data_IF_397408016367
#
_entry.id   IF_397408016367
#
_cell.length_a   1.000
_cell.length_b   1.000
_cell.length_c   1.000
_cell.angle_alpha   90.00
_cell.angle_beta   90.00
_cell.angle_gamma   90.00
#
_symmetry.space_group_name_H-M   'P 1'
#
loop_
_entity.id
_entity.type
_entity.pdbx_description
1 polymer ?
#
# COMPACT_ATOMS: atom_id res chain seq x y z
N UNK A 1 16.66 3.07 12.49
CA UNK A 1 17.55 1.96 11.49
C UNK A 1 16.48 0.02 11.36
N UNK A 2 16.70 0.06 12.64
CA UNK A 2 16.12 -1.60 12.73
C UNK A 2 14.89 -2.43 12.22
N UNK A 3 14.04 -1.28 11.67
CA UNK A 3 12.47 -1.72 11.36
C UNK A 3 12.47 -1.70 9.29
N UNK A 4 13.52 -1.19 9.16
CA UNK A 4 13.76 -1.07 7.21
C UNK A 4 14.64 -2.43 7.12
N UNK A 5 14.15 -3.06 6.29
CA UNK A 5 14.91 -3.43 5.20
C UNK A 5 15.97 -3.03 4.53
N UNK A 6 17.20 -3.74 4.20
CA UNK A 6 18.12 -3.10 3.44
C UNK A 6 17.89 -1.80 2.28
N UNK A 7 17.19 -2.30 1.38
CA UNK A 7 16.06 -1.80 0.53
C UNK A 7 15.52 -0.13 0.75
N UNK A 8 14.50 -0.85 2.21
CA UNK A 8 13.96 0.68 2.23
C UNK A 8 15.42 1.31 3.09
N UNK A 9 15.76 0.90 3.45
CA UNK A 9 17.65 1.98 4.17
C UNK A 9 17.77 2.57 2.78
N UNK A 10 18.42 1.86 2.15
CA UNK A 10 18.75 2.74 1.13
C UNK A 10 17.74 3.85 0.43
N UNK A 11 16.36 3.56 0.40
CA UNK A 11 15.82 4.38 -0.75
C UNK A 11 15.66 5.72 0.64
N UNK A 12 15.45 5.44 1.76
CA UNK A 12 15.22 6.25 3.03
C UNK A 12 16.38 7.54 2.89
N UNK A 13 17.68 6.91 2.94
CA UNK A 13 18.65 7.33 2.70
C UNK A 13 18.82 8.39 1.43
N UNK A 14 18.62 7.94 0.25
CA UNK A 14 18.16 8.42 -1.18
C UNK A 14 17.28 9.78 -1.31
N UNK A 15 16.12 9.09 -0.83
CA UNK A 15 14.76 10.18 -0.82
C UNK A 15 14.88 11.48 0.32
N UNK A 16 15.78 11.08 1.08
CA UNK A 16 16.40 12.44 1.99
C UNK A 16 14.75 12.91 3.12
N UNK A 17 13.85 11.93 2.74
CA UNK A 17 12.47 12.14 3.23
C UNK A 17 12.46 11.89 5.10
N UNK A 18 11.58 12.72 6.01
CA UNK A 18 11.86 12.83 6.93
C UNK A 18 10.63 12.09 7.77
N UNK A 19 9.49 12.58 6.43
CA UNK A 19 7.50 12.10 6.78
C UNK A 19 7.17 11.77 5.79
N UNK A 20 6.22 11.26 5.45
CA UNK A 20 5.53 11.16 4.27
C UNK A 20 5.60 12.40 3.73
N UNK A 21 5.73 11.91 2.11
CA UNK A 21 5.55 12.56 0.98
C UNK A 21 4.05 13.42 1.35
N UNK A 22 3.96 15.23 1.26
CA UNK A 22 3.51 16.16 1.62
C UNK A 22 2.84 16.56 3.09
N UNK A 23 3.36 15.40 3.75
CA UNK A 23 3.32 15.66 5.39
C UNK A 23 4.43 16.78 6.20
N UNK A 24 4.61 17.67 6.81
CA UNK A 24 4.94 18.50 7.54
C UNK A 24 4.52 18.82 8.89
N UNK A 25 5.39 19.35 9.88
CA UNK A 25 5.56 20.15 10.99
C UNK A 25 4.69 19.29 12.23
N UNK A 26 4.86 20.47 13.08
CA UNK A 26 4.21 21.02 14.79
C UNK A 26 3.43 22.19 14.91
N UNK A 27 2.32 21.73 14.53
CA UNK A 27 1.19 20.59 14.64
C UNK A 27 1.45 20.03 12.86
N UNK A 28 0.92 18.99 12.95
CA UNK A 28 0.59 17.95 11.34
C UNK A 28 0.20 18.89 10.41
N UNK A 29 -0.09 18.92 9.30
CA UNK A 29 -0.22 19.70 8.32
C UNK A 29 -0.04 18.93 6.70
N UNK A 30 -1.09 18.60 6.26
CA UNK A 30 -0.80 17.61 5.06
C UNK A 30 -1.45 18.55 3.86
N UNK A 31 -0.59 18.54 2.81
CA UNK A 31 -0.55 19.37 1.05
C UNK A 31 -1.91 18.47 -0.13
N UNK A 32 -3.16 19.01 -0.23
CA UNK A 32 -3.82 18.58 -0.48
C UNK A 32 -4.15 19.19 -1.69
N UNK A 33 -4.16 19.29 -3.21
CA UNK A 33 -4.38 20.21 -4.29
C UNK A 33 -3.18 21.06 -4.39
N UNK A 34 -2.25 21.16 -3.90
CA UNK A 34 -1.30 22.08 -3.71
C UNK A 34 -1.73 22.83 -2.40
N UNK A 35 -2.40 22.81 -1.46
CA UNK A 35 -3.13 23.54 -0.23
C UNK A 35 -2.34 22.86 0.80
N UNK A 36 -1.47 23.48 1.73
CA UNK A 36 -1.26 22.81 3.35
C UNK A 36 -2.50 23.55 3.73
N UNK A 37 -3.13 22.10 4.73
CA UNK A 37 -3.87 22.09 5.79
C UNK A 37 -3.74 21.11 6.74
N UNK A 38 -4.97 21.77 8.23
CA UNK A 38 -4.19 20.68 9.37
C UNK A 38 -4.72 19.54 9.05
N UNK A 39 -3.85 18.17 9.32
CA UNK A 39 -3.97 16.88 9.48
C UNK A 39 -5.14 16.25 9.82
N UNK A 40 -6.25 15.94 9.45
CA UNK A 40 -7.21 15.05 9.85
C UNK A 40 -6.93 14.25 10.35
N UNK A 41 -6.70 13.70 11.52
CA UNK A 41 -5.98 12.33 12.35
C UNK A 41 -7.25 10.89 12.02
N UNK A 42 -8.45 11.37 11.30
CA UNK A 42 -8.99 10.04 11.12
C UNK A 42 -9.07 9.61 9.28
N UNK A 43 -7.96 9.98 8.79
CA UNK A 43 -7.70 10.21 7.38
C UNK A 43 -6.73 8.93 7.27
N UNK A 44 -6.75 8.30 6.53
CA UNK A 44 -5.77 7.54 6.21
C UNK A 44 -4.78 7.76 5.53
N UNK A 45 -3.51 6.73 6.19
CA UNK A 45 -2.32 7.97 5.66
C UNK A 45 -1.81 7.49 3.76
N UNK A 46 -1.55 7.99 3.70
CA UNK A 46 -1.52 8.25 2.13
C UNK A 46 0.02 8.43 1.36
N UNK A 47 0.13 8.84 0.26
CA UNK A 47 2.08 9.15 0.10
C UNK A 47 2.95 8.39 0.81
N UNK A 48 3.10 6.90 0.78
CA UNK A 48 3.56 6.40 1.32
C UNK A 48 4.29 5.23 0.28
N UNK A 49 5.75 5.27 0.29
CA UNK A 49 6.52 3.91 -0.65
C UNK A 49 6.14 2.87 0.30
N UNK A 50 5.96 1.43 -0.33
CA UNK A 50 6.15 0.68 0.20
C UNK A 50 6.76 -0.26 1.15
N UNK A 51 7.84 0.77 1.16
CA UNK A 51 9.24 0.13 2.19
C UNK A 51 8.72 1.19 3.74
N UNK A 52 8.06 2.34 3.33
CA UNK A 52 7.52 2.95 4.58
C UNK A 52 6.35 1.76 4.85
N UNK A 53 5.76 1.76 4.16
CA UNK A 53 4.78 1.09 4.84
C UNK A 53 5.00 -0.59 5.60
N UNK A 54 5.93 -1.29 5.37
CA UNK A 54 6.51 -2.06 5.98
C UNK A 54 7.79 -1.74 7.23
N UNK A 55 8.13 -0.47 6.94
CA UNK A 55 8.77 -0.43 7.89
C UNK A 55 7.94 0.03 9.31
N UNK A 56 7.18 0.50 8.90
CA UNK A 56 5.69 0.51 9.92
C UNK A 56 5.35 -0.61 10.82
N UNK A 57 4.84 -1.71 9.46
CA UNK A 57 4.91 -2.63 9.99
C UNK A 57 5.40 -3.66 11.04
N UNK A 58 6.66 -3.43 10.55
CA UNK A 58 7.67 -4.23 11.35
C UNK A 58 7.57 -3.14 12.81
N UNK A 59 7.65 -2.10 12.81
CA UNK A 59 7.98 -1.15 13.62
C UNK A 59 6.82 -1.56 14.68
N UNK A 60 5.55 -2.09 14.37
CA UNK A 60 3.63 -2.49 14.89
C UNK A 60 4.12 -3.57 15.33
N UNK A 61 4.94 -4.36 15.05
CA UNK A 61 4.83 -5.67 15.54
C UNK A 61 3.86 -6.88 14.30
N UNK A 62 3.77 -6.18 12.99
CA UNK A 62 2.84 -6.44 12.27
C UNK A 62 3.29 -6.81 10.90
N UNK A 63 2.61 -7.00 10.06
CA UNK A 63 2.85 -7.16 8.25
C UNK A 63 1.85 -7.06 6.96
N UNK A 64 2.56 -6.49 6.13
CA UNK A 64 1.75 -6.42 4.66
C UNK A 64 0.94 -7.30 5.00
N UNK A 65 -0.32 -7.22 4.62
CA UNK A 65 -1.30 -8.63 4.00
C UNK A 65 -0.65 -8.85 2.11
N UNK A 66 -0.78 -9.91 2.06
CA UNK A 66 -0.58 -10.86 0.97
C UNK A 66 -1.56 -10.42 0.11
N UNK A 67 -1.75 -10.56 -1.35
CA UNK A 67 -2.62 -9.61 -2.08
C UNK A 67 -3.94 -10.43 -2.37
N UNK A 68 -3.78 -11.71 -2.13
CA UNK A 68 -4.58 -13.34 -2.25
C UNK A 68 -5.83 -12.73 -0.64
N UNK A 69 -4.72 -12.72 0.50
CA UNK A 69 -5.24 -12.23 1.89
C UNK A 69 -6.52 -11.25 2.00
N UNK A 70 -5.55 -10.00 1.03
CA UNK A 70 -6.49 -8.57 1.31
C UNK A 70 -7.47 -8.87 -0.22
N UNK A 71 -7.64 -9.87 -1.11
CA UNK A 71 -8.57 -10.14 -1.97
C UNK A 71 -9.63 -10.45 -1.31
N UNK A 72 -9.44 -11.36 -0.25
CA UNK A 72 -10.18 -12.39 0.10
C UNK A 72 -11.06 -11.44 1.31
N UNK A 73 -10.58 -11.09 2.49
CA UNK A 73 -11.01 -10.11 3.36
C UNK A 73 -11.91 -8.77 2.46
N UNK A 74 -11.36 -8.61 1.12
CA UNK A 74 -12.39 -7.18 0.63
C UNK A 74 -13.74 -8.23 0.07
N UNK A 75 -13.53 -9.19 -0.58
CA UNK A 75 -14.59 -10.49 -1.04
C UNK A 75 -15.45 -10.99 0.20
N UNK A 76 -15.09 -11.03 1.26
CA UNK A 76 -15.93 -11.95 2.67
C UNK A 76 -17.56 -11.03 2.52
N UNK A 77 -17.01 -9.73 2.21
CA UNK A 77 -18.19 -8.73 2.78
C UNK A 77 -18.87 -7.99 4.75
N UNK A 78 -17.15 -8.40 4.90
CA UNK A 78 -17.23 -8.15 6.53
C UNK A 78 -17.27 -6.33 6.39
N UNK A 79 -18.28 -5.84 7.08
CA UNK A 79 -18.93 -4.44 7.23
C UNK A 79 -17.46 -3.99 7.96
N UNK A 80 -17.43 -4.41 8.37
CA UNK A 80 -16.03 -3.57 8.96
C UNK A 80 -14.47 -3.43 8.29
N UNK A 81 -14.50 -4.27 7.33
CA UNK A 81 -13.32 -3.99 6.26
C UNK A 81 -13.88 -3.57 5.24
N UNK A 82 -13.30 -1.64 5.29
CA UNK A 82 -14.09 -0.32 4.58
C UNK A 82 -12.61 -0.34 3.44
N UNK A 83 -12.56 0.10 2.56
CA UNK A 83 -11.51 -0.25 1.57
C UNK A 83 -11.91 1.08 0.42
N UNK A 84 -10.78 1.48 -0.45
CA UNK A 84 -11.26 2.61 -1.51
C UNK A 84 -10.58 4.01 -1.48
N UNK A 85 -10.73 3.96 -0.16
CA UNK A 85 -9.72 5.24 0.75
C UNK A 85 -8.34 6.00 -0.19
N UNK A 86 -6.92 4.93 -0.03
CA UNK A 86 -6.17 5.04 -0.68
C UNK A 86 -5.99 3.44 -1.14
N UNK A 87 -4.95 3.27 -2.41
CA UNK A 87 -4.46 2.50 -2.82
C UNK A 87 -3.82 1.93 -1.61
N UNK A 88 -3.66 0.38 -1.31
CA UNK A 88 -3.20 -0.63 -0.38
C UNK A 88 -1.94 -1.17 -0.70
N UNK A 89 -0.51 -0.70 -0.28
CA UNK A 89 0.10 -1.84 -0.09
C UNK A 89 0.61 -2.79 0.24
N UNK A 90 0.83 -4.71 -0.59
CA UNK A 90 0.59 -5.49 -0.19
C UNK A 90 2.05 -6.16 -0.37
N UNK A 91 2.30 -7.39 0.69
CA UNK A 91 3.34 -8.37 0.71
C UNK A 91 4.06 -8.59 -0.35
N UNK A 92 3.13 -8.95 -1.33
CA UNK A 92 3.31 -9.39 -3.06
C UNK A 92 3.95 -8.76 -4.07
N UNK A 93 5.11 -9.44 -4.80
CA UNK A 93 6.04 -9.16 -5.78
C UNK A 93 4.62 -9.04 -6.98
N UNK A 94 4.33 -8.33 -8.09
CA UNK A 94 3.33 -8.56 -9.03
C UNK A 94 3.85 -9.68 -10.02
N UNK A 95 3.24 -10.64 -9.87
CA UNK A 95 3.55 -11.95 -10.49
C UNK A 95 2.25 -12.00 -11.48
N UNK A 96 2.72 -13.00 -12.95
CA UNK A 96 1.52 -13.10 -13.60
C UNK A 96 0.58 -14.51 -12.34
N UNK A 97 -0.73 -14.36 -12.69
CA UNK A 97 -1.33 -15.55 -11.60
C UNK A 97 -1.08 -16.95 -12.72
N UNK A 98 -1.78 -18.10 -12.12
CA UNK A 98 -1.54 -19.27 -12.89
C UNK A 98 -2.17 -19.39 -14.05
N UNK A 99 -1.87 -19.73 -15.45
CA UNK A 99 -2.75 -19.32 -16.39
C UNK A 99 -2.80 -18.31 -17.23
N UNK A 100 -2.46 -16.85 -16.54
CA UNK A 100 -2.14 -15.94 -17.42
C UNK A 100 -2.18 -15.88 -18.98
N UNK A 101 -2.73 -15.47 -19.56
CA UNK A 101 -2.50 -15.11 -20.90
C UNK A 101 -2.89 -13.35 -20.95
N UNK A 102 -2.25 -12.68 -22.01
CA UNK A 102 -1.99 -11.31 -21.97
C UNK A 102 -2.95 -10.78 -22.46
N UNK A 103 -3.72 -9.58 -22.46
CA UNK A 103 -4.37 -8.90 -23.74
C UNK A 103 -3.57 -8.55 -24.74
N UNK A 104 -4.80 -8.37 -25.81
CA UNK A 104 -3.75 -7.76 -26.97
C UNK A 104 -3.34 -6.02 -26.83
N UNK A 105 -3.33 -5.76 -26.07
CA UNK A 105 -2.52 -4.58 -25.43
C UNK A 105 -1.22 -5.54 -24.02
N UNK A 106 -0.49 -5.76 -24.74
CA UNK A 106 0.37 -6.96 -24.28
C UNK A 106 1.27 -5.74 -23.29
N UNK A 107 1.91 -5.23 -23.48
CA UNK A 107 2.80 -4.04 -22.52
C UNK A 107 2.03 -3.60 -21.03
N UNK A 108 1.01 -3.52 -21.23
CA UNK A 108 0.06 -3.34 -19.79
C UNK A 108 0.03 -4.06 -18.42
N UNK A 109 0.54 -5.08 -18.64
CA UNK A 109 0.87 -6.12 -17.38
C UNK A 109 2.73 -6.99 -17.65
N UNK A 110 2.41 -7.64 -18.41
CA UNK A 110 3.12 -8.57 -18.70
C UNK A 110 4.88 -7.96 -18.50
N UNK A 111 5.53 -6.79 -19.47
CA UNK A 111 6.61 -6.08 -18.88
C UNK A 111 7.21 -6.13 -17.57
N UNK A 112 6.23 -5.74 -16.91
CA UNK A 112 6.36 -5.46 -14.95
C UNK A 112 6.39 -6.42 -14.32
N UNK A 113 6.00 -7.48 -14.62
CA UNK A 113 6.31 -8.59 -13.80
C UNK A 113 7.71 -8.79 -12.68
N UNK A 114 7.96 -9.55 -11.76
CA UNK A 114 9.22 -9.27 -11.04
C UNK A 114 9.87 -8.16 -10.38
N UNK A 115 9.42 -6.77 -10.95
CA UNK A 115 10.04 -5.56 -10.75
C UNK A 115 9.16 -4.96 -10.28
N UNK A 116 7.78 -4.89 -9.57
CA UNK A 116 6.93 -3.91 -9.22
C UNK A 116 6.27 -4.74 -7.81
N UNK A 117 5.69 -4.31 -6.87
CA UNK A 117 4.59 -4.81 -6.05
C UNK A 117 3.49 -4.41 -5.94
N UNK A 118 2.40 -4.97 -5.34
CA UNK A 118 1.16 -4.61 -6.22
C UNK A 118 0.34 -3.92 -4.89
N UNK A 119 -0.23 -3.19 -5.28
CA UNK A 119 -1.59 -2.25 -4.44
C UNK A 119 -3.21 -3.03 -4.75
N UNK A 120 -3.95 -3.23 -4.06
CA UNK A 120 -5.13 -3.35 -3.58
C UNK A 120 -6.44 -2.36 -3.54
N UNK A 121 -7.18 -2.62 -3.59
CA UNK A 121 -8.82 -1.73 -3.60
C UNK A 121 -8.68 -0.80 -4.49
N UNK A 122 -8.84 0.61 -4.07
CA UNK A 122 -8.61 1.71 -4.98
C UNK A 122 -8.38 2.97 -4.16
N UNK A 123 -8.05 4.37 -4.53
CA UNK A 123 -7.91 5.29 -3.82
C UNK A 123 -9.12 6.30 -4.31
N UNK A 124 -9.61 7.66 -3.62
CA UNK A 124 -10.32 8.36 -3.74
C UNK A 124 -10.32 8.98 -5.12
N UNK A 125 -9.47 9.25 -5.99
CA UNK A 125 -8.92 9.71 -7.12
C UNK A 125 -9.15 8.57 -8.45
N UNK A 126 -9.40 6.87 -7.82
CA UNK A 126 -9.76 6.10 -8.70
C UNK A 126 -11.05 6.41 -9.32
N UNK A 127 -11.02 6.02 -10.64
CA UNK A 127 -12.77 6.02 -11.63
C UNK A 127 -13.26 5.10 -10.75
N UNK A 128 -14.80 5.51 -10.67
CA UNK A 128 -15.79 3.87 -10.36
C UNK A 128 -15.80 2.54 -10.93
N UNK A 129 -15.22 2.58 -12.58
CA UNK A 129 -15.39 1.65 -13.22
C UNK A 129 -14.27 0.84 -12.75
N UNK A 130 -13.45 1.20 -12.39
CA UNK A 130 -12.19 0.63 -11.66
C UNK A 130 -11.57 0.35 -10.44
N UNK A 131 -13.01 0.68 -9.51
CA UNK A 131 -12.91 0.75 -8.67
C UNK A 131 -13.48 -1.07 -7.87
N UNK A 132 -12.82 -1.94 -8.55
CA UNK A 132 -13.08 -3.36 -8.01
C UNK A 132 -11.84 -4.09 -7.13
N UNK A 133 -12.56 -4.84 -6.53
CA UNK A 133 -12.20 -5.71 -5.28
C UNK A 133 -10.81 -6.78 -5.81
N UNK A 134 -11.18 -6.82 -6.94
CA UNK A 134 -9.74 -7.97 -7.68
C UNK A 134 -8.95 -6.83 -8.62
N UNK A 135 -9.12 -5.60 -9.14
CA UNK A 135 -8.36 -5.05 -9.63
C UNK A 135 -6.59 -4.58 -8.96
N UNK A 136 -5.78 -5.24 -9.43
CA UNK A 136 -4.49 -5.22 -9.27
C UNK A 136 -3.64 -3.59 -9.46
N UNK A 137 -3.19 -3.15 -9.16
CA UNK A 137 -2.60 -1.91 -9.07
C UNK A 137 -0.82 -2.01 -8.98
N UNK A 138 -0.13 -1.75 -9.36
CA UNK A 138 1.30 -1.72 -10.05
C UNK A 138 2.30 -1.07 -9.85
N UNK A 139 3.47 -1.03 -8.78
CA UNK A 139 4.10 0.40 -8.78
C UNK A 139 5.45 -0.27 -8.51
N UNK A 140 6.77 0.47 -8.41
CA UNK A 140 7.85 -0.03 -7.66
C UNK A 140 7.87 0.42 -6.77
N UNK A 141 8.11 -0.46 -5.81
CA UNK A 141 7.91 0.08 -4.19
C UNK A 141 8.71 1.01 -3.56
N UNK A 142 9.93 2.32 -4.19
CA UNK A 142 10.18 3.61 -4.35
C UNK A 142 8.70 4.44 -4.26
N UNK A 143 8.01 3.87 -5.22
CA UNK A 143 6.61 5.13 -5.60
C UNK A 143 6.11 5.57 -4.33
N UNK A 144 5.91 6.96 -4.44
CA UNK A 144 5.05 7.33 -3.05
C UNK A 144 4.16 8.50 -3.89
N UNK A 145 4.39 9.01 -4.80
CA UNK A 145 3.74 10.47 -5.66
C UNK A 145 2.10 9.89 -5.72
N UNK A 146 1.88 8.38 -5.53
CA UNK A 146 0.46 7.70 -5.89
C UNK A 146 -0.33 7.79 -4.70
N UNK A 147 -1.49 7.48 -4.85
CA UNK A 147 -2.57 7.91 -3.30
C UNK A 147 -2.66 6.49 -2.71
N UNK A 148 -1.07 6.40 -2.24
CA UNK A 148 -1.29 4.94 -1.57
C UNK A 148 -0.82 4.88 -0.16
N UNK A 149 -1.41 4.15 0.38
CA UNK A 149 -1.38 3.68 1.98
C UNK A 149 -1.15 2.23 1.78
N UNK A 150 -1.55 1.93 3.54
CA UNK A 150 -1.47 0.33 3.45
C UNK A 150 -2.67 0.13 4.63
N UNK A 151 -2.82 -1.31 4.53
CA UNK A 151 -3.38 -1.62 5.44
C UNK A 151 -2.12 -2.70 5.93
N UNK A 152 -2.47 -3.08 7.47
CA UNK A 152 -1.43 -4.02 8.48
C UNK A 152 -2.20 -5.41 8.47
N UNK A 153 -2.14 -6.17 8.93
CA UNK A 153 -2.35 -7.64 9.04
C UNK A 153 -1.22 -8.24 10.46
N UNK A 154 -1.93 -9.51 11.28
CA UNK A 154 -1.20 -9.79 12.44
C UNK A 154 -0.13 -10.61 11.81
N UNK A 155 1.34 -10.87 12.61
CA UNK A 155 2.25 -12.14 11.79
C UNK A 155 2.09 -13.19 12.15
N UNK A 156 1.54 -14.07 11.31
CA UNK A 156 1.49 -15.58 11.31
C UNK A 156 1.69 -15.95 12.68
N UNK A 157 1.04 -16.49 13.57
CA UNK A 157 1.86 -17.41 14.72
C UNK A 157 0.94 -16.72 16.11
N UNK A 158 0.13 -15.78 16.03
CA UNK A 158 -0.81 -15.75 17.66
C UNK A 158 -1.97 -15.99 17.17
N UNK A 159 -2.10 -17.60 17.30
CA UNK A 159 -3.24 -18.23 18.50
C UNK A 159 -3.20 -17.89 20.05
N UNK A 160 -2.97 -16.31 19.48
CA UNK A 160 -2.87 -16.16 21.54
C UNK A 160 -4.51 -16.45 22.09
N UNK A 161 -4.57 -17.57 23.09
CA UNK A 161 -5.45 -18.04 23.58
C UNK A 161 -6.81 -17.06 24.56
N UNK A 162 -8.01 -17.85 24.92
CA UNK A 162 -8.99 -16.57 25.40
C UNK A 162 -9.93 -15.99 24.50
N UNK A 163 -10.83 -16.12 24.58
CA UNK A 163 -12.25 -16.92 25.15
C UNK A 163 -12.49 -18.07 24.83
#
# INVERSE_FOLDING_TARGET
ARWWSPAGLSWLHSSRLRAPLYLRGTPWQVQMGGHWQPLGRALPACHLSAFEAEAWCAWAGRRLPTEGEWERAALQGDPAFTWGAVWEWTASSFEPYAGFVAHPYRDYSAPWFGSRRVLRGASFGTQPRLHHARYRNFFTPERNDIFAGFRSCALQGHRGGAR
#
